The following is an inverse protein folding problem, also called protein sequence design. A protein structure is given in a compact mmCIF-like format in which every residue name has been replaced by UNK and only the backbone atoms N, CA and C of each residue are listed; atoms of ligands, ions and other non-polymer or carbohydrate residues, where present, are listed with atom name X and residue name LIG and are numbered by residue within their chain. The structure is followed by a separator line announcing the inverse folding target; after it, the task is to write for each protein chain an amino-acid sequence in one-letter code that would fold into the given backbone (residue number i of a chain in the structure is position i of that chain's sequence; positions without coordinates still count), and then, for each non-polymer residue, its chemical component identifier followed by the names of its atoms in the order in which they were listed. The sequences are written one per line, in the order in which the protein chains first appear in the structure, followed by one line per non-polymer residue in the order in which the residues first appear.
data_IF_146695146763
#
_entry.id   IF_146695146763
#
_cell.length_a   1.000
_cell.length_b   1.000
_cell.length_c   1.000
_cell.angle_alpha   90.00
_cell.angle_beta   90.00
_cell.angle_gamma   90.00
#
_symmetry.space_group_name_H-M   'P 1'
#
loop_
_entity.id
_entity.type
_entity.pdbx_description
1 polymer ?
#
# COMPACT_ATOMS: atom_id res chain seq x y z
N UNK A 1 -11.54 8.63 4.34
CA UNK A 1 -11.00 10.11 4.76
C UNK A 1 -9.64 9.95 5.33
N UNK A 2 -9.50 9.21 6.88
CA UNK A 2 -8.42 8.81 7.53
C UNK A 2 -7.26 9.31 7.01
N UNK A 3 -7.42 7.50 6.05
CA UNK A 3 -5.95 7.12 5.56
C UNK A 3 -5.35 8.12 4.46
N UNK A 4 -6.65 8.75 3.47
CA UNK A 4 -5.87 10.04 2.49
C UNK A 4 -5.44 11.05 3.01
N UNK A 5 -5.88 10.89 4.63
CA UNK A 5 -5.09 12.50 5.21
C UNK A 5 -4.31 12.37 5.35
N UNK A 6 -3.30 10.56 5.97
CA UNK A 6 -2.39 10.20 5.82
C UNK A 6 -1.54 10.86 4.96
N UNK A 7 -1.88 10.29 3.57
CA UNK A 7 -1.01 9.82 2.80
C UNK A 7 -0.77 11.27 1.81
N UNK A 8 -1.89 12.33 2.21
CA UNK A 8 -1.59 13.74 1.88
C UNK A 8 -0.61 14.65 2.75
N UNK A 9 -0.65 14.46 3.99
CA UNK A 9 0.18 14.74 4.82
C UNK A 9 1.79 14.68 4.55
N UNK A 10 1.68 13.19 4.29
CA UNK A 10 2.82 12.91 3.74
C UNK A 10 3.90 13.52 2.78
N UNK A 11 3.18 13.83 1.91
CA UNK A 11 3.67 13.88 0.44
C UNK A 11 3.54 15.83 0.46
N UNK A 12 2.65 16.51 1.53
CA UNK A 12 2.97 17.60 1.80
C UNK A 12 4.54 18.20 2.66
N UNK A 13 4.36 17.23 3.58
CA UNK A 13 6.04 17.46 4.76
C UNK A 13 7.18 17.01 3.77
N UNK A 14 7.19 15.71 2.63
CA UNK A 14 8.19 15.79 2.25
C UNK A 14 8.76 16.79 1.13
N UNK A 15 7.42 17.64 0.25
CA UNK A 15 7.70 18.68 -0.09
C UNK A 15 7.84 20.19 0.62
N UNK A 16 7.56 20.19 1.89
CA UNK A 16 8.02 21.14 2.63
C UNK A 16 9.35 21.27 2.92
N UNK A 17 10.19 19.74 3.34
CA UNK A 17 11.36 19.04 4.00
C UNK A 17 12.46 19.62 3.13
N UNK A 18 11.81 18.54 1.91
CA UNK A 18 13.12 18.86 1.11
C UNK A 18 13.22 20.30 0.20
N UNK A 19 12.73 21.32 0.73
CA UNK A 19 12.21 22.61 -0.18
C UNK A 19 12.29 22.68 -1.55
N UNK A 20 12.01 21.99 -2.28
CA UNK A 20 11.97 21.82 -3.60
C UNK A 20 10.81 22.49 -3.93
N UNK A 21 10.43 23.58 -4.93
CA UNK A 21 9.62 24.25 -5.18
C UNK A 21 8.71 23.12 -6.11
N UNK A 22 7.41 23.39 -5.73
CA UNK A 22 6.19 22.54 -5.85
C UNK A 22 5.78 22.32 -7.53
N UNK A 23 6.29 23.67 -8.31
CA UNK A 23 5.95 23.59 -9.17
C UNK A 23 7.16 22.78 -10.51
N UNK A 24 8.43 22.58 -9.84
CA UNK A 24 9.31 21.36 -10.24
C UNK A 24 8.95 19.91 -10.58
N UNK A 25 8.47 19.60 -9.55
CA UNK A 25 7.35 18.04 -9.15
C UNK A 25 7.34 17.57 -10.56
N UNK A 26 7.66 16.75 -11.33
CA UNK A 26 6.88 16.12 -13.01
C UNK A 26 6.02 15.07 -12.62
N UNK A 27 6.67 14.43 -11.60
CA UNK A 27 5.34 13.89 -11.12
C UNK A 27 5.33 13.03 -9.85
N UNK A 28 4.14 12.32 -9.49
CA UNK A 28 4.12 12.00 -7.96
C UNK A 28 3.43 10.04 -8.43
N UNK A 29 4.20 8.91 -8.01
CA UNK A 29 4.01 8.05 -8.80
C UNK A 29 3.92 6.99 -7.19
N UNK A 30 2.63 6.76 -6.93
CA UNK A 30 2.58 5.60 -6.05
C UNK A 30 2.19 4.20 -6.01
N UNK A 31 2.72 3.52 -5.42
CA UNK A 31 2.44 1.81 -5.76
C UNK A 31 0.79 1.66 -4.70
N UNK A 32 0.00 0.83 -5.21
CA UNK A 32 -1.62 0.13 -4.42
C UNK A 32 -1.19 -1.01 -5.38
N UNK A 33 -1.15 -1.91 -4.16
CA UNK A 33 -1.60 -2.94 -4.30
C UNK A 33 -3.24 -3.66 -4.20
N UNK A 34 -4.19 -3.15 -3.63
CA UNK A 34 -5.33 -2.94 -3.83
C UNK A 34 -6.01 -1.65 -3.87
N UNK A 35 -6.43 -1.38 -5.11
CA UNK A 35 -6.84 0.16 -5.34
C UNK A 35 -8.41 0.56 -5.33
N UNK A 36 -8.60 1.00 -4.57
CA UNK A 36 -10.29 1.88 -4.95
C UNK A 36 -10.60 2.55 -5.47
N UNK A 37 -12.36 2.90 -5.23
CA UNK A 37 -13.08 3.97 -6.02
C UNK A 37 -12.95 5.36 -5.49
N UNK A 38 -12.40 5.36 -3.98
CA UNK A 38 -12.55 6.38 -3.62
C UNK A 38 -11.09 7.80 -3.55
N UNK A 39 -10.11 6.70 -4.14
CA UNK A 39 -8.58 7.89 -4.80
C UNK A 39 -8.19 7.14 -5.78
N UNK A 40 -9.17 6.80 -6.99
CA UNK A 40 -8.79 7.00 -8.07
C UNK A 40 -7.38 7.19 -8.69
N UNK A 41 -5.95 6.76 -9.12
CA UNK A 41 -5.13 7.01 -9.48
C UNK A 41 -4.34 8.17 -8.36
N UNK A 42 -4.28 7.17 -7.54
CA UNK A 42 -4.07 7.73 -6.26
C UNK A 42 -2.40 8.72 -5.82
N UNK A 43 -2.04 8.69 -7.03
CA UNK A 43 -0.32 9.39 -7.08
C UNK A 43 -0.97 11.04 -6.78
N UNK A 44 -2.24 10.92 -8.02
CA UNK A 44 -2.74 12.34 -8.75
C UNK A 44 -3.59 13.08 -7.61
N UNK A 45 -4.39 12.09 -7.17
CA UNK A 45 -5.53 12.21 -5.60
C UNK A 45 -4.26 12.91 -4.67
N UNK A 46 -3.50 11.85 -4.17
CA UNK A 46 -2.60 12.62 -3.12
C UNK A 46 -1.59 13.96 -3.43
N UNK A 47 -1.36 14.39 -4.86
CA UNK A 47 -0.56 15.47 -5.08
C UNK A 47 -1.82 16.42 -5.07
N UNK A 48 -2.86 16.42 -5.24
CA UNK A 48 -3.97 17.40 -5.05
C UNK A 48 -4.29 17.98 -3.63
N UNK A 49 -4.88 16.96 -3.01
CA UNK A 49 -5.08 16.92 -1.54
C UNK A 49 -3.57 17.80 -1.14
N UNK A 50 -2.74 17.56 -1.39
CA UNK A 50 -1.31 17.65 -0.41
C UNK A 50 -1.24 19.12 -0.90
N UNK A 51 -2.04 20.04 -2.03
CA UNK A 51 -2.00 21.52 -2.30
C UNK A 51 -0.64 21.54 -3.53
N UNK A 52 -0.24 20.75 -4.13
CA UNK A 52 0.21 20.61 -5.15
C UNK A 52 0.19 21.11 -6.28
N UNK A 53 0.47 21.94 -7.26
CA UNK A 53 0.06 22.46 -8.54
C UNK A 53 -0.79 21.43 -9.75
N UNK A 54 -1.52 22.11 -9.93
CA UNK A 54 -2.61 21.47 -10.91
C UNK A 54 -1.95 20.81 -12.29
N UNK A 55 -0.59 21.22 -12.54
CA UNK A 55 0.30 21.10 -13.47
C UNK A 55 1.08 19.78 -13.05
N UNK A 56 0.99 19.09 -11.73
CA UNK A 56 1.67 18.06 -11.26
C UNK A 56 1.10 16.87 -11.67
N UNK A 57 1.30 16.03 -12.99
CA UNK A 57 0.25 14.78 -12.88
C UNK A 57 0.86 13.96 -11.37
N UNK A 58 0.17 12.87 -11.66
CA UNK A 58 0.48 11.36 -10.58
C UNK A 58 -0.21 10.37 -11.37
N UNK A 59 0.33 9.07 -10.84
CA UNK A 59 -0.29 7.74 -11.32
C UNK A 59 -0.30 6.80 -10.15
N UNK A 60 -1.19 6.07 -10.46
CA UNK A 60 -1.11 4.73 -9.36
C UNK A 60 0.01 3.14 -10.33
N UNK A 61 0.38 2.61 -9.31
CA UNK A 61 1.04 1.49 -10.51
C UNK A 61 0.36 0.34 -9.31
N UNK A 62 0.36 -0.78 -9.83
CA UNK A 62 0.35 -2.08 -9.29
C UNK A 62 0.99 -3.02 -9.49
N UNK A 63 1.99 -3.59 -8.78
CA UNK A 63 2.64 -4.83 -8.79
C UNK A 63 2.51 -5.61 -6.94
N UNK A 64 1.63 -5.48 -7.02
CA UNK A 64 1.36 -6.24 -6.16
C UNK A 64 1.84 -5.76 -4.34
N UNK A 65 2.53 -7.15 -3.90
CA UNK A 65 3.42 -6.05 -2.74
C UNK A 65 4.31 -5.39 -3.00
N UNK A 66 5.09 -5.85 -4.34
CA UNK A 66 6.11 -4.91 -4.94
C UNK A 66 5.80 -3.32 -5.25
N UNK A 67 4.84 -2.72 -5.29
CA UNK A 67 4.39 -1.52 -6.04
C UNK A 67 5.10 -0.60 -5.43
N UNK A 68 5.17 -0.54 -4.38
CA UNK A 68 6.02 0.48 -3.49
C UNK A 68 7.60 0.86 -4.40
N UNK A 69 7.68 -0.52 -4.12
CA UNK A 69 9.32 -0.58 -5.22
C UNK A 69 9.52 -0.25 -6.54
N UNK A 70 8.40 -1.06 -6.96
CA UNK A 70 8.51 -0.53 -8.50
C UNK A 70 8.20 0.91 -9.36
N UNK A 71 7.66 2.03 -8.19
CA UNK A 71 7.35 3.37 -8.32
C UNK A 71 8.82 4.15 -8.40
N UNK A 72 9.57 3.66 -6.93
CA UNK A 72 10.86 4.20 -7.02
C UNK A 72 11.54 3.75 -8.00
N UNK A 73 11.51 2.49 -8.96
CA UNK A 73 12.42 1.79 -9.72
C UNK A 73 11.92 2.58 -10.97
N UNK A 74 10.58 3.07 -11.26
CA UNK A 74 9.85 3.34 -12.39
C UNK A 74 10.42 4.93 -12.50
N UNK A 75 10.64 5.82 -11.17
CA UNK A 75 10.82 7.28 -11.29
C UNK A 75 12.34 6.91 -11.64
N UNK A 76 12.85 6.50 -11.08
CA UNK A 76 14.63 6.10 -11.19
C UNK A 76 14.71 6.21 -12.44
N UNK A 77 13.85 5.17 -13.14
CA UNK A 77 14.25 5.42 -14.88
C UNK A 77 13.65 6.60 -15.60
N UNK A 78 12.95 7.03 -15.18
CA UNK A 78 12.70 8.38 -15.87
C UNK A 78 13.47 9.83 -15.80
N UNK A 79 13.98 9.84 -14.18
CA UNK A 79 14.57 10.43 -14.01
C UNK A 79 16.48 9.95 -15.07
N UNK A 80 16.63 8.91 -14.85
CA UNK A 80 17.88 8.29 -15.28
C UNK A 80 17.74 8.68 -17.23
N UNK A 81 16.43 8.74 -17.43
CA UNK A 81 16.19 8.70 -19.28
C UNK A 81 16.05 10.10 -20.08
N UNK A 82 16.29 11.03 -18.57
CA UNK A 82 15.62 12.55 -19.11
C UNK A 82 14.33 13.09 -19.08
N UNK A 83 13.45 12.01 -18.73
CA UNK A 83 11.63 12.06 -19.08
C UNK A 83 11.11 12.53 -17.91
N UNK A 84 12.01 12.73 -16.74
CA UNK A 84 12.12 13.99 -15.12
C UNK A 84 12.93 14.52 -14.83
N UNK A 85 13.14 15.27 -14.19
CA UNK A 85 13.69 16.03 -12.87
C UNK A 85 13.59 15.50 -11.44
N UNK A 86 12.41 15.58 -11.29
CA UNK A 86 12.14 15.54 -9.86
C UNK A 86 10.66 14.74 -9.23
N UNK A 87 10.73 13.44 -8.99
CA UNK A 87 9.38 12.97 -8.92
C UNK A 87 9.13 12.17 -7.13
N UNK A 88 8.01 12.39 -7.19
CA UNK A 88 7.71 12.28 -5.57
C UNK A 88 7.47 10.34 -5.90
N UNK A 89 7.77 9.21 -5.33
CA UNK A 89 7.90 8.04 -5.54
C UNK A 89 7.44 7.23 -4.36
N UNK A 90 6.42 6.06 -3.91
CA UNK A 90 6.31 5.42 -3.06
C UNK A 90 5.05 4.77 -2.81
N UNK A 91 4.28 4.46 -1.75
CA UNK A 91 3.10 3.60 -2.30
C UNK A 91 2.48 4.16 -0.92
N UNK A 92 1.38 3.72 -0.82
CA UNK A 92 -0.09 3.63 0.37
C UNK A 92 -0.86 2.72 0.40
N UNK A 93 -1.30 1.96 0.98
CA UNK A 93 -2.61 0.96 1.16
C UNK A 93 -3.22 1.16 2.02
N UNK A 94 -4.35 0.88 2.15
CA UNK A 94 -5.49 0.94 2.86
C UNK A 94 -6.93 -0.34 3.01
N UNK A 95 -5.90 -1.39 3.94
CA UNK A 95 -6.96 -3.21 3.12
C UNK A 95 -8.16 -3.17 3.90
N UNK A 96 -7.98 -2.31 5.05
CA UNK A 96 -9.37 -2.13 5.45
C UNK A 96 -10.32 -1.47 5.10
N UNK A 97 -10.08 -0.90 4.03
CA UNK A 97 -11.07 -0.05 3.10
C UNK A 97 -11.25 -0.18 1.38
N UNK A 98 -10.77 -1.69 1.53
CA UNK A 98 -11.15 -2.30 -0.05
C UNK A 98 -12.68 -2.69 0.27
N UNK A 99 -13.07 -2.30 -1.07
CA UNK A 99 -14.74 -2.48 -1.24
C UNK A 99 -15.14 -3.47 -1.42
N UNK A 100 -16.40 -4.32 -1.27
CA UNK A 100 -16.97 -5.35 -1.44
C UNK A 100 -17.68 -4.95 -2.75
N UNK A 101 -17.48 -6.12 -4.00
CA UNK A 101 -18.00 -6.14 -5.41
C UNK A 101 -19.34 -6.93 -5.41
N UNK A 102 -20.25 -6.11 -6.38
CA UNK A 102 -21.07 -7.26 -6.85
C UNK A 102 -20.71 -7.48 -8.36
N UNK A 103 -21.43 -8.89 -8.61
CA UNK A 103 -21.37 -8.66 -10.67
C UNK A 103 -21.85 -7.56 -11.10
N UNK A 104 -20.84 -7.35 -12.31
CA UNK A 104 -21.13 -6.02 -13.17
C UNK A 104 -22.61 -5.86 -13.95
N UNK A 105 -23.23 -7.37 -14.45
CA UNK A 105 -24.38 -7.13 -14.78
C UNK A 105 -25.44 -6.43 -14.00
N UNK A 106 -25.28 -6.27 -12.92
CA UNK A 106 -26.11 -5.40 -11.61
C UNK A 106 -26.27 -4.08 -12.77
N UNK A 107 -25.17 -3.53 -13.16
CA UNK A 107 -25.64 -2.19 -14.16
C UNK A 107 -26.51 -2.40 -15.11
N UNK A 108 -26.93 -3.58 -15.98
CA UNK A 108 -28.22 -3.66 -16.62
C UNK A 108 -29.21 -4.17 -15.84
N UNK A 109 -29.66 -4.18 -15.10
CA UNK A 109 -30.65 -4.14 -13.94
C UNK A 109 -30.76 -6.20 -13.48
N UNK A 110 -30.90 -6.26 -12.39
CA UNK A 110 -31.09 -7.57 -11.97
C UNK A 110 -32.53 -7.91 -12.08
N UNK A 111 -32.15 -9.14 -12.53
CA UNK A 111 -33.07 -10.25 -13.54
C UNK A 111 -34.15 -11.11 -12.37
N UNK A 112 -34.26 -10.67 -11.28
CA UNK A 112 -34.08 -11.85 -9.94
C UNK A 112 -32.97 -12.73 -9.21
N UNK A 113 -33.50 -13.41 -8.61
CA UNK A 113 -32.50 -13.96 -7.77
C UNK A 113 -31.55 -13.30 -6.43
N UNK A 114 -30.37 -13.65 -6.01
CA UNK A 114 -29.75 -13.10 -5.00
C UNK A 114 -28.41 -12.08 -5.56
N UNK A 115 -28.44 -11.27 -4.72
CA UNK A 115 -27.05 -10.36 -5.07
C UNK A 115 -25.86 -10.92 -4.18
N UNK A 116 -25.08 -11.37 -4.53
CA UNK A 116 -23.35 -11.48 -3.81
C UNK A 116 -22.55 -10.74 -3.67
N UNK A 117 -22.50 -10.37 -2.39
CA UNK A 117 -21.16 -9.43 -1.84
C UNK A 117 -20.27 -9.59 -2.03
N UNK A 118 -18.94 -9.91 -2.58
CA UNK A 118 -18.17 -10.39 -2.76
C UNK A 118 -16.86 -9.63 -2.07
N UNK A 119 -16.11 -10.11 -1.62
CA UNK A 119 -14.72 -9.70 -0.49
C UNK A 119 -13.77 -9.32 -1.85
N UNK A 120 -13.83 -8.25 -2.03
CA UNK A 120 -12.10 -8.23 -3.35
C UNK A 120 -10.79 -8.59 -2.57
N UNK A 121 -10.36 -8.41 -1.63
CA UNK A 121 -9.59 -9.11 -1.04
C UNK A 121 -9.19 -9.99 -0.86
N UNK A 122 -10.42 -11.78 -0.85
CA UNK A 122 -10.63 -12.63 -0.52
C UNK A 122 -10.18 -13.29 -2.52
N UNK A 123 -10.95 -12.57 -3.22
CA UNK A 123 -11.11 -12.28 -4.84
C UNK A 123 -9.40 -12.49 -5.55
N UNK A 124 -9.31 -11.36 -5.07
CA UNK A 124 -7.56 -10.78 -5.50
C UNK A 124 -6.55 -12.07 -4.68
N UNK A 125 -6.62 -12.57 -4.10
CA UNK A 125 -5.38 -13.70 -3.17
C UNK A 125 -5.88 -14.88 -4.53
N UNK A 126 -7.07 -15.44 -4.76
CA UNK A 126 -7.58 -16.37 -5.29
C UNK A 126 -7.12 -16.31 -6.56
N UNK A 127 -7.09 -15.16 -7.36
CA UNK A 127 -6.71 -15.07 -8.99
C UNK A 127 -5.26 -14.50 -8.95
N UNK A 128 -4.44 -14.37 -8.04
CA UNK A 128 -3.46 -14.03 -8.09
C UNK A 128 -2.64 -15.01 -8.36
N UNK A 129 -2.54 -16.30 -8.91
CA UNK A 129 -1.78 -17.22 -9.50
C UNK A 129 -2.38 -17.17 -10.76
N UNK A 130 -3.34 -16.15 -11.57
CA UNK A 130 -3.76 -16.44 -12.92
C UNK A 130 -4.45 -18.38 -12.53
N UNK A 131 -5.17 -18.71 -13.81
CA UNK A 131 -5.31 -19.70 -14.42
C UNK A 131 -4.65 -20.75 -14.43
N UNK A 132 -3.44 -21.08 -14.49
CA UNK A 132 -2.40 -21.64 -14.90
C UNK A 132 -1.91 -22.01 -13.41
N UNK A 133 -1.62 -21.05 -12.33
CA UNK A 133 -1.31 -21.43 -11.36
C UNK A 133 -2.12 -21.02 -10.12
N UNK A 134 -3.09 -21.71 -10.28
CA UNK A 134 -3.66 -21.40 -9.08
C UNK A 134 -3.38 -21.53 -7.68
N UNK A 135 -3.27 -20.72 -6.44
CA UNK A 135 -3.01 -21.11 -5.15
C UNK A 135 -4.28 -20.56 -4.68
N UNK A 136 -4.53 -21.71 -3.58
CA UNK A 136 -5.84 -21.49 -3.09
C UNK A 136 -5.75 -20.37 -1.64
N UNK A 137 -6.05 -20.06 -0.78
CA UNK A 137 -5.71 -19.43 0.70
C UNK A 137 -4.65 -18.19 0.58
N UNK A 138 -4.25 -17.97 -0.72
CA UNK A 138 -3.42 -16.41 -0.73
C UNK A 138 -1.82 -16.70 0.19
N UNK A 139 -1.59 -15.72 0.79
CA UNK A 139 -0.03 -16.15 1.60
C UNK A 139 0.48 -16.97 2.26
N UNK A 140 -0.97 -16.97 3.12
CA UNK A 140 -0.55 -18.20 4.49
C UNK A 140 -0.57 -19.67 4.09
N UNK A 141 -1.42 -19.66 3.20
CA UNK A 141 -1.38 -21.18 2.25
C UNK A 141 0.29 -21.24 1.48
N UNK A 142 0.83 -20.56 0.99
CA UNK A 142 2.19 -20.21 0.24
C UNK A 142 3.04 -20.29 0.94
N UNK A 143 2.96 -20.06 2.14
CA UNK A 143 4.57 -20.15 3.27
C UNK A 143 4.02 -21.63 3.76
N UNK A 144 2.74 -21.98 4.12
CA UNK A 144 2.51 -23.44 4.58
C UNK A 144 2.94 -24.60 3.19
N UNK A 145 2.98 -24.04 2.33
CA UNK A 145 3.59 -25.40 1.05
C UNK A 145 5.24 -25.01 1.09
N UNK A 146 5.46 -24.29 1.19
CA UNK A 146 7.61 -23.70 1.22
C UNK A 146 7.80 -24.54 2.59
N UNK A 147 7.16 -24.05 3.61
CA UNK A 147 7.54 -24.81 5.08
C UNK A 147 7.00 -26.48 4.81
N UNK A 148 6.26 -27.00 3.78
CA UNK A 148 6.38 -28.39 3.65
C UNK A 148 7.38 -28.97 2.54
N UNK A 149 7.46 -28.04 1.58
CA UNK A 149 8.76 -28.35 0.48
C UNK A 149 9.89 -28.48 1.27
N UNK A 150 10.29 -27.46 2.00
CA UNK A 150 11.92 -27.34 2.59
C UNK A 150 11.67 -27.82 3.72
N UNK A 151 10.76 -28.36 4.39
CA UNK A 151 10.80 -28.90 5.88
C UNK A 151 11.26 -27.96 7.16
N UNK A 152 10.52 -26.98 6.96
CA UNK A 152 10.93 -25.70 7.86
C UNK A 152 10.43 -26.43 9.17
N UNK A 153 11.08 -26.05 10.20
CA UNK A 153 10.53 -26.68 11.62
C UNK A 153 10.21 -25.62 12.54
N UNK A 154 8.87 -25.89 13.08
CA UNK A 154 8.02 -24.86 13.65
C UNK A 154 9.08 -24.30 14.77
N UNK A 155 9.96 -24.88 15.48
CA UNK A 155 10.70 -24.09 16.14
C UNK A 155 11.34 -22.79 15.30
N UNK A 156 12.00 -23.35 14.00
CA UNK A 156 13.12 -22.33 13.54
C UNK A 156 12.11 -20.98 13.28
N UNK A 157 10.51 -21.14 12.39
CA UNK A 157 9.70 -20.23 12.87
C UNK A 157 9.28 -18.95 13.54
N UNK A 158 8.98 -19.91 14.86
CA UNK A 158 8.81 -19.14 15.81
C UNK A 158 10.15 -18.35 16.83
N UNK A 159 11.43 -18.79 16.63
CA UNK A 159 13.05 -18.06 16.25
C UNK A 159 12.81 -16.79 15.58
N UNK A 160 12.42 -17.02 14.17
CA UNK A 160 12.50 -15.50 13.48
C UNK A 160 11.25 -15.01 14.26
N UNK A 161 10.50 -15.34 14.39
CA UNK A 161 8.66 -14.41 14.45
C UNK A 161 9.88 -13.16 15.54
N UNK A 162 9.98 -14.25 16.74
CA UNK A 162 9.85 -13.68 18.13
C UNK A 162 11.67 -12.44 17.87
N UNK A 163 12.54 -12.92 17.30
CA UNK A 163 13.45 -12.26 17.00
C UNK A 163 13.27 -10.91 16.18
N UNK A 164 12.30 -11.07 15.05
CA UNK A 164 11.64 -9.51 14.18
C UNK A 164 10.74 -9.12 15.26
N UNK A 165 10.25 -9.62 16.34
CA UNK A 165 9.47 -8.74 16.85
C UNK A 165 10.78 -7.89 18.09
N UNK A 166 11.47 -8.75 18.37
CA UNK A 166 12.87 -8.20 19.27
C UNK A 166 13.29 -7.13 18.73
N UNK A 167 14.04 -7.46 17.17
CA UNK A 167 14.72 -6.03 17.03
C UNK A 167 13.71 -4.69 16.39
N UNK A 168 12.23 -5.02 16.13
CA UNK A 168 11.38 -3.75 15.83
C UNK A 168 10.92 -3.12 17.31
N UNK A 169 11.48 -3.61 18.45
CA UNK A 169 10.95 -3.59 19.51
C UNK A 169 12.28 -2.40 19.95
N UNK A 170 13.56 -2.84 19.42
CA UNK A 170 14.84 -2.19 20.02
C UNK A 170 15.00 -0.87 18.82
N UNK A 171 14.52 -1.16 18.03
CA UNK A 171 14.67 0.23 17.15
C UNK A 171 13.59 1.24 17.41
N UNK A 172 12.41 0.73 18.07
CA UNK A 172 11.47 2.06 18.49
C UNK A 172 12.41 2.74 19.53
N UNK A 173 12.46 1.74 20.73
CA UNK A 173 12.97 2.19 21.97
C UNK A 173 14.52 3.06 21.21
N UNK A 174 15.39 2.49 20.46
CA UNK A 174 16.64 3.35 19.84
C UNK A 174 16.59 4.56 19.44
N UNK A 175 15.14 4.94 19.08
CA UNK A 175 14.83 6.03 18.27
C UNK A 175 15.12 6.07 16.65
N UNK A 176 15.57 4.56 16.14
CA UNK A 176 16.14 4.37 15.01
C UNK A 176 15.18 5.22 13.51
N UNK A 177 14.28 5.21 13.79
CA UNK A 177 13.35 5.63 12.77
C UNK A 177 12.53 7.25 13.41
N UNK A 178 13.37 7.85 14.49
CA UNK A 178 12.48 9.16 14.44
C UNK A 178 12.68 9.99 12.97
N UNK A 179 13.38 10.10 12.77
CA UNK A 179 13.69 11.34 11.74
C UNK A 179 12.89 10.68 10.15
N UNK A 180 12.46 9.24 10.55
CA UNK A 180 11.87 8.70 8.67
C UNK A 180 10.70 9.06 8.89
N UNK A 181 9.75 9.36 10.23
CA UNK A 181 8.10 8.56 10.38
C UNK A 181 7.74 9.77 10.84
N UNK A 182 7.02 10.23 10.28
CA UNK A 182 5.88 11.50 10.22
C UNK A 182 4.80 11.37 10.62
N UNK A 183 4.50 11.95 12.10
CA UNK A 183 3.11 12.12 12.70
C UNK A 183 1.98 11.88 12.13
N UNK A 184 1.39 10.86 12.05
CA UNK A 184 -0.23 11.08 12.21
C UNK A 184 -1.11 10.84 12.85
N UNK A 185 -2.25 11.17 13.07
CA UNK A 185 -3.58 10.72 13.89
C UNK A 185 -3.84 9.48 13.80
N UNK A 186 -3.70 9.03 12.60
CA UNK A 186 -3.71 7.15 12.77
C UNK A 186 -3.19 6.34 13.22
N UNK A 187 -1.81 6.76 13.38
CA UNK A 187 -1.15 5.97 14.20
C UNK A 187 -1.55 6.01 15.82
N UNK A 188 -1.37 7.29 15.88
CA UNK A 188 -1.54 7.31 17.27
C UNK A 188 -2.73 7.17 17.98
N UNK A 189 -3.78 6.87 17.28
CA UNK A 189 -5.31 6.37 17.44
C UNK A 189 -5.13 4.95 17.85
N UNK A 190 -4.36 4.51 16.54
CA UNK A 190 -3.81 2.85 16.65
C UNK A 190 -3.77 2.33 17.88
N UNK A 191 -2.25 2.90 18.39
CA UNK A 191 -1.54 2.42 19.34
C UNK A 191 -2.32 2.86 20.08
N UNK A 192 -2.84 3.68 20.89
CA UNK A 192 -4.08 3.83 21.97
C UNK A 192 -5.17 2.55 21.96
N UNK A 193 -5.70 2.31 20.73
CA UNK A 193 -6.34 0.89 20.90
C UNK A 193 -5.51 -0.43 21.27
N UNK A 194 -4.57 -0.29 20.44
CA UNK A 194 -3.76 -1.56 20.97
C UNK A 194 -2.91 -1.94 22.56
N UNK A 195 -3.59 -0.50 23.54
CA UNK A 195 -3.49 -0.82 24.69
C UNK A 195 -4.45 -0.71 25.54
N UNK A 196 -5.65 -1.21 24.92
CA UNK A 196 -7.07 -1.41 25.39
C UNK A 196 -7.31 -2.71 25.65
N UNK A 197 -6.50 -3.72 24.72
CA UNK A 197 -6.98 -5.06 24.88
C UNK A 197 -6.11 -6.47 25.95
N UNK A 198 -5.50 -5.22 26.59
CA UNK A 198 -4.36 -6.20 27.89
C UNK A 198 -5.48 -6.11 28.72
#
# INVERSE_FOLDING_TARGET
ARSEMCIRDRVKTIVEESGIDPTKIDDVILGQGSPNGAAPALGRVAALDAGLPTTVPGMQLDRRCGSGLQAIITAGAHIATGAADVIIAGGAESMSRTEYTVDADVRWGAKGGNMIFRDRLQEAREAAGGKHHPIAGGMIETAENLRREYSIERVAQDELAARSHRNAAAAQEQSLFDAEIIPCLLYTSLSGLARQTD
#
